data_IF_930264962914
#
_entry.id   IF_930264962914
#
_cell.length_a   1.000
_cell.length_b   1.000
_cell.length_c   1.000
_cell.angle_alpha   90.00
_cell.angle_beta   90.00
_cell.angle_gamma   90.00
#
_symmetry.space_group_name_H-M   'P 1'
#
loop_
_entity.id
_entity.type
_entity.pdbx_description
1 polymer ?
#
# COMPACT_ATOMS: atom_id res chain seq x y z
N UNK A 1 8.91 6.12 24.09
CA UNK A 1 7.13 5.81 23.77
C UNK A 1 7.90 4.55 22.69
N UNK A 2 6.51 3.84 22.84
CA UNK A 2 6.55 2.82 21.32
C UNK A 2 5.75 3.54 20.57
N UNK A 3 6.27 3.36 18.98
CA UNK A 3 5.85 4.20 17.97
C UNK A 3 4.30 3.27 16.92
N UNK A 4 3.51 4.00 16.23
CA UNK A 4 2.31 3.07 16.04
C UNK A 4 2.85 3.32 14.80
N UNK A 5 2.96 2.08 13.56
CA UNK A 5 3.61 2.23 12.23
C UNK A 5 2.26 1.37 11.78
N UNK A 6 2.42 2.22 10.34
CA UNK A 6 1.00 1.44 9.47
C UNK A 6 2.05 0.85 8.02
N UNK A 7 1.17 -0.08 7.38
CA UNK A 7 1.41 -0.61 5.99
C UNK A 7 0.87 -0.92 5.07
N UNK A 8 0.75 -0.26 4.30
CA UNK A 8 -0.25 -0.62 3.02
C UNK A 8 0.25 -2.22 2.67
N UNK A 9 -0.36 -3.02 2.49
CA UNK A 9 -0.13 -4.67 2.25
C UNK A 9 0.36 -4.85 0.55
N UNK A 10 -0.89 -4.63 -0.12
CA UNK A 10 -0.69 -5.31 -1.87
C UNK A 10 0.20 -3.55 -2.27
N UNK A 11 1.54 -4.00 -3.22
CA UNK A 11 2.38 -2.63 -3.72
C UNK A 11 3.15 -2.69 -2.43
N UNK A 12 3.09 -2.39 -1.32
CA UNK A 12 4.49 -2.69 -0.23
C UNK A 12 5.05 -4.07 0.05
N UNK A 13 3.97 -4.82 0.32
CA UNK A 13 4.73 -6.11 1.26
C UNK A 13 4.33 -7.41 0.27
N UNK A 14 3.42 -7.21 -0.43
CA UNK A 14 2.94 -7.95 -1.39
C UNK A 14 3.06 -7.84 -2.27
N UNK A 15 3.26 -8.83 -3.48
CA UNK A 15 3.54 -8.55 -5.12
C UNK A 15 2.20 -9.01 -5.45
N UNK A 16 1.21 -7.99 -5.50
CA UNK A 16 -0.06 -8.13 -5.95
C UNK A 16 0.01 -8.43 -7.64
N UNK A 17 0.44 -7.17 -8.18
CA UNK A 17 0.56 -7.08 -9.33
C UNK A 17 1.03 -8.13 -10.23
N UNK A 18 1.91 -9.21 -10.02
CA UNK A 18 2.53 -9.93 -10.48
C UNK A 18 1.53 -10.91 -10.69
N UNK A 19 0.74 -11.42 -9.35
CA UNK A 19 0.09 -12.67 -9.18
C UNK A 19 -1.23 -12.45 -9.88
N UNK A 20 -1.78 -11.34 -10.31
CA UNK A 20 -2.98 -10.89 -10.94
C UNK A 20 -2.57 -10.66 -12.07
N UNK A 21 -1.63 -10.50 -12.89
CA UNK A 21 -1.13 -10.40 -14.20
C UNK A 21 -0.90 -12.19 -14.59
N UNK A 22 -0.56 -12.67 -13.66
CA UNK A 22 0.04 -14.17 -13.56
C UNK A 22 -1.69 -15.38 -14.22
N UNK A 23 -2.48 -14.56 -13.28
CA UNK A 23 -3.89 -15.06 -13.10
C UNK A 23 -4.25 -14.96 -14.14
N UNK A 24 -4.38 -13.38 -14.62
CA UNK A 24 -4.70 -13.45 -15.89
C UNK A 24 -4.36 -13.74 -17.21
N UNK A 25 -3.28 -14.05 -16.93
CA UNK A 25 -2.23 -15.08 -17.99
C UNK A 25 -3.09 -16.23 -18.45
N UNK A 26 -3.55 -17.14 -17.41
CA UNK A 26 -3.77 -18.08 -17.24
C UNK A 26 -5.18 -18.26 -17.69
N UNK A 27 -6.16 -17.47 -17.23
CA UNK A 27 -7.12 -17.18 -17.77
C UNK A 27 -7.35 -17.16 -19.39
N UNK A 28 -6.72 -16.00 -20.00
CA UNK A 28 -7.06 -15.95 -20.77
C UNK A 28 -6.07 -16.64 -22.55
N UNK A 29 -5.54 -17.68 -21.88
CA UNK A 29 -4.71 -18.62 -22.54
C UNK A 29 -3.02 -18.06 -22.89
N UNK A 30 -2.70 -16.83 -22.66
CA UNK A 30 -1.38 -16.04 -22.46
C UNK A 30 -1.23 -15.02 -23.93
N UNK A 31 -2.73 -15.04 -24.44
CA UNK A 31 -2.51 -13.98 -25.60
C UNK A 31 -3.58 -12.78 -25.17
N UNK A 32 -3.17 -11.43 -25.14
CA UNK A 32 -4.20 -10.75 -25.49
C UNK A 32 -3.47 -8.92 -25.40
N UNK A 33 -2.66 -8.76 -26.08
CA UNK A 33 -2.66 -7.27 -25.97
C UNK A 33 -3.34 -6.41 -26.53
N UNK A 34 -4.28 -6.20 -25.25
CA UNK A 34 -5.51 -5.05 -26.37
C UNK A 34 -5.26 -3.93 -26.32
N UNK A 35 -5.36 -3.11 -27.52
CA UNK A 35 -4.85 -2.26 -27.88
C UNK A 35 -6.12 -1.26 -27.19
N UNK A 36 -5.56 -0.71 -25.75
CA UNK A 36 -6.01 0.35 -25.43
C UNK A 36 -6.49 1.67 -25.63
N UNK A 37 -6.26 2.49 -26.91
CA UNK A 37 -6.11 3.19 -27.84
C UNK A 37 -7.40 3.52 -28.09
N UNK A 38 -7.91 2.23 -28.73
CA UNK A 38 -9.19 2.48 -29.39
C UNK A 38 -9.97 2.08 -28.51
N UNK A 39 -11.98 2.75 -28.12
CA UNK A 39 -12.88 2.39 -27.24
C UNK A 39 -13.21 0.83 -27.57
N UNK A 40 -12.89 0.30 -28.65
CA UNK A 40 -13.78 -1.68 -28.49
C UNK A 40 -12.06 -2.19 -27.65
N UNK A 41 -10.77 -1.69 -28.08
CA UNK A 41 -10.65 -2.38 -27.14
C UNK A 41 -10.54 -1.44 -25.46
N UNK A 42 -10.52 -0.90 -25.48
CA UNK A 42 -10.88 -0.47 -24.05
C UNK A 42 -12.17 -1.39 -23.45
N UNK A 43 -12.92 -1.80 -24.31
CA UNK A 43 -13.98 -2.55 -23.83
C UNK A 43 -13.95 -3.77 -23.22
N UNK A 44 -13.20 -4.38 -24.18
CA UNK A 44 -12.15 -5.85 -24.44
C UNK A 44 -11.05 -6.35 -23.29
N UNK A 45 -10.84 -4.58 -22.69
CA UNK A 45 -9.85 -4.73 -21.45
C UNK A 45 -10.73 -4.56 -20.24
N UNK A 46 -11.72 -4.24 -20.62
CA UNK A 46 -12.80 -4.07 -18.95
C UNK A 46 -13.39 -5.03 -18.71
N UNK A 47 -13.99 -6.15 -20.07
CA UNK A 47 -14.14 -7.58 -19.86
C UNK A 47 -13.36 -8.60 -19.23
N UNK A 48 -12.00 -8.62 -20.07
CA UNK A 48 -11.22 -8.79 -19.55
C UNK A 48 -10.87 -8.46 -17.79
N UNK A 49 -10.50 -7.75 -17.39
CA UNK A 49 -10.41 -6.89 -15.95
C UNK A 49 -11.33 -7.94 -15.33
N UNK A 50 -12.84 -7.61 -16.14
CA UNK A 50 -13.81 -8.36 -14.83
C UNK A 50 -13.65 -9.91 -14.40
N UNK A 51 -13.58 -10.88 -15.90
CA UNK A 51 -13.24 -12.31 -15.88
C UNK A 51 -11.96 -12.33 -15.19
N UNK A 52 -11.14 -11.65 -14.76
CA UNK A 52 -9.98 -12.06 -14.08
C UNK A 52 -10.49 -11.63 -12.32
N UNK A 53 -11.31 -10.85 -11.91
CA UNK A 53 -12.27 -10.46 -10.89
C UNK A 53 -13.03 -11.79 -10.25
N UNK A 54 -13.55 -12.05 -11.38
CA UNK A 54 -14.73 -13.17 -11.00
C UNK A 54 -14.26 -14.33 -10.75
N UNK A 55 -12.53 -14.57 -11.60
CA UNK A 55 -11.93 -15.80 -10.92
C UNK A 55 -11.53 -15.74 -9.92
N UNK A 56 -11.04 -14.60 -9.24
CA UNK A 56 -10.48 -13.85 -7.87
C UNK A 56 -11.22 -14.56 -6.73
N UNK A 57 -12.34 -13.87 -7.21
CA UNK A 57 -13.38 -13.82 -6.27
C UNK A 57 -14.24 -14.93 -5.89
N UNK A 58 -14.14 -16.29 -6.68
CA UNK A 58 -14.33 -17.77 -6.97
C UNK A 58 -13.39 -18.71 -6.34
N UNK A 59 -12.12 -17.84 -6.10
CA UNK A 59 -10.70 -18.84 -6.03
C UNK A 59 -10.70 -18.62 -4.64
N UNK A 60 -10.96 -20.26 -3.83
CA UNK A 60 -10.86 -20.21 -2.76
C UNK A 60 -9.52 -19.69 -2.09
N UNK A 61 -9.23 -18.92 -0.79
CA UNK A 61 -7.79 -18.46 -0.57
C UNK A 61 -7.08 -17.48 -1.50
N UNK A 62 -7.47 -17.02 -2.54
CA UNK A 62 -6.73 -16.33 -3.49
C UNK A 62 -5.80 -15.26 -2.66
N UNK A 63 -5.97 -14.75 -2.27
CA UNK A 63 -4.61 -13.48 -0.95
C UNK A 63 -3.20 -14.57 -0.71
N UNK A 64 -3.73 -15.68 -0.34
CA UNK A 64 -2.42 -16.66 -0.01
C UNK A 64 -1.86 -17.04 -0.91
N UNK A 65 -1.60 -16.96 -2.09
CA UNK A 65 -1.07 -17.25 -3.07
C UNK A 65 0.23 -15.95 -3.51
N UNK A 66 -0.07 -14.78 -2.89
CA UNK A 66 0.88 -13.48 -3.21
C UNK A 66 2.19 -14.17 -3.01
N UNK A 67 3.23 -13.66 -3.99
CA UNK A 67 4.13 -13.62 -3.68
C UNK A 67 4.65 -12.64 -2.79
N UNK A 68 5.69 -12.60 -1.26
CA UNK A 68 5.86 -11.30 -0.86
C UNK A 68 7.43 -10.83 -1.78
N UNK A 69 7.35 -9.73 -1.84
CA UNK A 69 8.76 -8.63 -2.62
C UNK A 69 9.97 -8.84 -1.67
N UNK A 70 9.91 -9.04 -0.54
CA UNK A 70 11.31 -8.83 0.23
C UNK A 70 10.58 -9.76 1.79
N UNK A 71 11.17 -11.06 1.40
CA UNK A 71 10.44 -11.83 3.00
C UNK A 71 11.05 -11.74 4.10
N UNK A 72 12.16 -11.46 3.69
CA UNK A 72 13.84 -11.37 4.56
C UNK A 72 13.47 -10.07 5.71
N UNK A 73 12.46 -8.92 4.78
CA UNK A 73 12.19 -7.82 5.16
C UNK A 73 10.86 -7.73 6.03
N UNK A 74 10.22 -8.85 5.82
CA UNK A 74 8.96 -9.20 6.62
C UNK A 74 9.68 -9.56 7.91
N UNK A 75 10.13 -10.57 7.89
CA UNK A 75 11.26 -11.12 9.42
C UNK A 75 11.90 -9.86 9.98
N UNK A 76 12.36 -9.11 9.17
CA UNK A 76 12.97 -7.57 9.58
C UNK A 76 11.81 -6.87 10.87
N UNK A 77 11.15 -6.46 9.80
CA UNK A 77 10.13 -5.55 9.84
C UNK A 77 9.24 -6.35 11.68
N UNK A 78 9.16 -7.70 11.88
CA UNK A 78 8.82 -8.55 12.55
C UNK A 78 9.38 -8.46 14.34
N UNK A 79 11.17 -8.52 13.54
CA UNK A 79 11.92 -8.48 14.97
C UNK A 79 11.96 -6.95 15.92
N UNK A 80 12.15 -6.59 14.86
CA UNK A 80 12.59 -4.42 14.83
C UNK A 80 11.32 -4.59 15.50
N UNK A 81 9.95 -4.71 15.47
CA UNK A 81 8.88 -4.27 16.03
C UNK A 81 8.59 -4.72 16.99
N UNK A 82 9.54 -6.05 17.47
CA UNK A 82 9.55 -6.90 19.05
C UNK A 82 10.60 -5.87 19.68
N UNK A 83 11.63 -5.70 19.21
CA UNK A 83 12.93 -5.17 20.01
C UNK A 83 12.23 -3.94 20.56
N UNK A 84 12.09 -2.63 19.41
CA UNK A 84 11.62 -1.57 19.67
C UNK A 84 10.22 -1.12 20.50
N UNK A 85 9.66 -2.30 20.59
CA UNK A 85 8.17 -2.21 20.83
C UNK A 85 6.94 -1.65 20.11
N UNK A 86 7.34 -1.43 18.47
CA UNK A 86 5.93 -1.01 18.08
C UNK A 86 5.19 -1.92 17.88
N UNK A 87 3.90 -0.92 17.45
CA UNK A 87 2.14 -1.11 17.67
C UNK A 87 2.84 -1.24 15.53
N UNK A 88 2.55 -2.11 15.03
CA UNK A 88 2.30 -2.63 14.02
C UNK A 88 1.23 -2.65 13.17
N UNK A 89 0.54 -2.57 12.07
CA UNK A 89 -0.95 -1.91 11.82
C UNK A 89 -1.15 -2.45 10.19
N UNK A 90 -1.02 -3.63 9.63
CA UNK A 90 -1.07 -3.94 8.23
C UNK A 90 -2.76 -3.57 7.36
N UNK A 91 -2.51 -2.57 6.98
CA UNK A 91 -4.10 -1.84 6.28
C UNK A 91 -4.06 -2.19 4.49
N UNK A 92 -5.18 -2.95 4.28
CA UNK A 92 -5.53 -3.50 3.06
C UNK A 92 -7.01 -2.52 2.37
N UNK A 93 -6.96 -2.63 0.87
CA UNK A 93 -8.79 -2.79 0.67
C UNK A 93 -8.70 -3.87 -0.28
N UNK A 94 -8.49 -5.42 0.00
CA UNK A 94 -8.81 -6.29 -1.01
C UNK A 94 -10.37 -6.77 -0.90
N UNK A 95 -10.61 -7.19 -1.95
CA UNK A 95 -12.07 -7.73 -2.13
C UNK A 95 -12.23 -9.22 -1.41
N UNK A 96 -13.45 -9.25 -1.40
CA UNK A 96 -14.04 -10.81 -0.36
C UNK A 96 -13.48 -11.57 -1.57
N UNK A 97 -12.64 -12.99 -1.65
CA UNK A 97 -12.41 -14.26 -2.25
C UNK A 97 -13.45 -15.56 -1.42
N UNK A 98 -13.84 -16.48 -2.35
CA UNK A 98 -14.20 -17.99 -1.72
C UNK A 98 -13.37 -18.37 -0.65
N UNK A 99 -13.61 -18.93 0.44
CA UNK A 99 -13.02 -19.43 1.47
C UNK A 99 -12.96 -18.31 2.92
N UNK A 100 -11.73 -17.91 3.35
CA UNK A 100 -12.23 -17.07 4.52
C UNK A 100 -12.09 -15.95 4.53
N UNK A 101 -12.46 -14.85 5.75
CA UNK A 101 -12.88 -13.98 5.42
C UNK A 101 -10.96 -12.97 4.66
N UNK A 102 -11.05 -12.09 3.75
CA UNK A 102 -9.96 -11.13 3.35
C UNK A 102 -8.89 -10.86 4.64
N UNK A 103 -9.45 -10.61 6.14
CA UNK A 103 -8.75 -10.43 7.26
C UNK A 103 -8.25 -11.54 7.43
N UNK A 104 -8.53 -12.93 7.71
CA UNK A 104 -8.05 -13.98 7.81
C UNK A 104 -7.07 -14.49 6.84
N UNK A 105 -7.46 -14.29 5.82
CA UNK A 105 -5.85 -14.94 4.56
C UNK A 105 -5.13 -13.69 4.57
N UNK A 106 -5.43 -12.65 4.92
CA UNK A 106 -4.35 -11.98 4.86
C UNK A 106 -3.22 -12.01 6.20
N UNK A 107 -4.05 -12.73 7.18
CA UNK A 107 -3.27 -12.61 8.42
C UNK A 107 -2.15 -13.52 8.25
N UNK A 108 -2.49 -14.77 7.48
CA UNK A 108 -2.34 -16.10 7.43
C UNK A 108 -1.26 -16.05 6.45
N UNK A 109 -1.14 -14.81 5.47
CA UNK A 109 -0.36 -14.80 4.55
C UNK A 109 1.12 -14.06 5.34
N UNK A 110 0.96 -13.30 5.80
CA UNK A 110 1.39 -12.45 6.65
C UNK A 110 2.23 -13.55 7.62
N UNK A 111 1.98 -14.30 8.47
CA UNK A 111 2.48 -15.23 9.22
C UNK A 111 3.37 -16.23 8.45
N UNK A 112 2.93 -16.50 7.39
CA UNK A 112 3.49 -17.69 6.52
C UNK A 112 4.69 -16.81 5.85
N UNK A 113 4.73 -15.80 6.25
CA UNK A 113 5.88 -15.06 5.30
C UNK A 113 6.90 -14.51 6.76
N UNK A 114 6.59 -14.84 8.28
CA UNK A 114 7.36 -14.57 8.84
C UNK A 114 7.10 -13.39 10.27
N UNK A 115 6.09 -12.80 9.78
CA UNK A 115 5.70 -11.87 11.17
C UNK A 115 4.34 -12.47 11.64
N UNK A 116 4.46 -13.36 12.62
CA UNK A 116 3.29 -13.96 13.65
C UNK A 116 2.47 -12.85 14.28
N UNK A 117 1.38 -13.41 14.81
CA UNK A 117 0.07 -12.23 15.33
C UNK A 117 -0.40 -11.28 14.48
N UNK A 118 -0.02 -10.75 13.35
CA UNK A 118 -0.44 -9.79 12.55
C UNK A 118 -2.10 -8.58 13.02
N UNK A 119 -1.76 -7.86 13.37
CA UNK A 119 -3.12 -6.55 13.32
C UNK A 119 -3.06 -6.25 11.90
N UNK A 120 -3.99 -6.60 11.24
CA UNK A 120 -4.74 -6.76 9.76
C UNK A 120 -6.13 -5.87 9.69
N UNK A 121 -6.22 -4.41 9.10
CA UNK A 121 -7.58 -3.93 9.06
C UNK A 121 -8.01 -3.68 7.42
N UNK A 122 -9.00 -4.19 7.26
CA UNK A 122 -9.82 -4.18 5.79
C UNK A 122 -10.00 -2.61 5.78
N UNK A 123 -9.61 -1.81 5.02
CA UNK A 123 -10.12 -0.55 5.07
C UNK A 123 -10.76 -0.23 4.02
N UNK A 124 -12.01 -0.34 3.80
CA UNK A 124 -12.92 0.01 2.47
C UNK A 124 -12.56 1.93 2.10
N UNK A 125 -12.05 2.43 3.07
CA UNK A 125 -12.83 4.01 3.00
C UNK A 125 -11.24 4.82 2.98
N UNK A 126 -11.04 5.40 3.45
CA UNK A 126 -9.83 6.67 3.99
C UNK A 126 -8.82 6.01 4.52
N UNK A 127 -7.45 6.09 4.04
CA UNK A 127 -6.20 5.99 4.93
C UNK A 127 -6.01 6.34 5.57
N UNK A 128 -6.50 8.06 5.44
CA UNK A 128 -6.25 8.95 6.40
C UNK A 128 -6.96 9.06 7.46
N UNK A 129 -7.89 8.71 7.64
CA UNK A 129 -9.02 8.56 8.63
C UNK A 129 -8.71 6.90 9.46
N UNK A 130 -8.25 5.97 8.74
CA UNK A 130 -7.71 4.87 9.93
C UNK A 130 -6.43 5.38 10.38
N UNK A 131 -5.55 5.99 9.50
CA UNK A 131 -4.72 6.25 10.37
C UNK A 131 -4.95 6.92 11.67
N UNK A 132 -5.79 8.20 11.44
CA UNK A 132 -6.07 8.92 12.74
C UNK A 132 -6.92 8.28 13.50
N UNK A 133 -7.45 7.38 13.49
CA UNK A 133 -7.88 6.41 14.24
C UNK A 133 -7.25 5.53 15.01
N UNK A 134 -6.30 4.86 14.53
CA UNK A 134 -5.34 3.97 14.98
C UNK A 134 -4.22 5.05 15.48
N UNK A 135 -3.75 6.62 15.54
CA UNK A 135 -2.95 7.18 15.66
C UNK A 135 -1.58 6.97 15.19
N UNK A 136 -1.94 6.55 14.33
CA UNK A 136 -0.05 6.31 13.32
C UNK A 136 0.74 7.19 13.68
N UNK A 137 2.06 7.43 13.71
CA UNK A 137 3.11 7.89 13.80
C UNK A 137 3.25 8.00 12.67
N UNK A 138 3.37 7.34 11.83
CA UNK A 138 4.18 7.06 10.07
C UNK A 138 3.08 5.72 9.91
N UNK A 139 3.40 6.28 8.26
CA UNK A 139 3.05 5.02 7.48
C UNK A 139 3.34 4.82 6.23
N UNK A 140 3.74 3.77 5.55
CA UNK A 140 3.69 3.32 4.45
C UNK A 140 2.81 3.01 3.45
N UNK A 141 2.60 3.39 2.08
CA UNK A 141 2.25 3.04 0.99
C UNK A 141 2.72 3.50 -0.21
N UNK A 142 1.93 2.82 -1.15
CA UNK A 142 2.65 2.15 -2.45
C UNK A 142 1.95 3.64 -3.74
N UNK A 143 0.85 4.17 -2.86
CA UNK A 143 0.13 4.86 -3.54
C UNK A 143 0.11 6.60 -2.70
N UNK A 144 0.52 7.20 -3.79
CA UNK A 144 0.44 8.92 -3.58
C UNK A 144 -0.78 9.11 -3.60
N UNK A 145 -1.88 8.94 -3.37
CA UNK A 145 -3.23 9.20 -3.00
C UNK A 145 -3.13 8.64 -1.67
N UNK A 146 -3.35 7.67 -1.32
CA UNK A 146 -3.10 7.32 0.25
C UNK A 146 -2.15 7.78 1.21
N UNK A 147 -1.10 8.18 0.35
CA UNK A 147 0.22 9.30 1.33
C UNK A 147 -0.76 10.11 1.61
N UNK A 148 -1.05 11.30 0.49
CA UNK A 148 -1.44 12.37 0.91
C UNK A 148 -3.09 12.54 1.41
N UNK A 149 -3.82 11.50 1.84
CA UNK A 149 -4.78 11.23 2.79
C UNK A 149 -4.41 11.23 4.19
N UNK A 150 -3.50 10.49 4.08
CA UNK A 150 -3.03 9.95 5.32
C UNK A 150 -2.27 11.46 6.11
N UNK A 151 -1.83 11.93 5.24
CA UNK A 151 -0.94 13.28 6.14
C UNK A 151 -1.71 14.76 5.85
N UNK A 152 -3.03 14.69 5.23
CA UNK A 152 -4.22 15.26 5.29
C UNK A 152 -5.56 15.07 6.80
N UNK A 153 -5.47 13.95 6.73
CA UNK A 153 -6.86 13.50 7.51
C UNK A 153 -5.86 13.23 9.01
N UNK A 154 -4.53 13.20 9.12
CA UNK A 154 -3.99 12.41 10.55
C UNK A 154 -2.70 13.67 11.00
N UNK A 155 -2.20 12.97 12.25
CA UNK A 155 -0.85 13.45 12.19
C UNK A 155 0.40 12.58 11.61
N UNK A 156 0.01 11.44 11.42
CA UNK A 156 1.06 10.41 10.47
C UNK A 156 1.82 10.94 9.81
N UNK A 157 3.20 10.68 9.93
CA UNK A 157 4.15 10.99 8.90
C UNK A 157 3.45 10.07 7.33
N UNK A 158 3.94 10.36 5.67
CA UNK A 158 3.83 9.45 5.20
C UNK A 158 5.48 8.80 4.55
N UNK A 159 4.74 7.80 4.20
CA UNK A 159 6.50 7.05 3.18
C UNK A 159 6.18 6.43 2.12
N UNK A 160 6.06 7.12 0.87
CA UNK A 160 5.34 6.43 -0.52
C UNK A 160 6.36 5.28 -0.75
N UNK A 161 6.28 4.22 -1.03
CA UNK A 161 6.56 3.13 -1.51
C UNK A 161 6.70 3.33 -2.87
N UNK A 162 7.59 3.65 -3.67
CA UNK A 162 7.65 4.18 -5.43
C UNK A 162 8.62 2.26 -6.03
N UNK A 163 7.73 1.49 -6.06
CA UNK A 163 9.25 0.24 -6.52
C UNK A 163 9.56 1.20 -8.42
N UNK A 164 8.75 1.43 -9.08
CA UNK A 164 9.60 1.85 -10.08
C UNK A 164 9.35 3.39 -10.07
N UNK A 165 10.81 3.71 -10.42
CA UNK A 165 11.26 5.02 -10.49
C UNK A 165 10.06 6.00 -11.60
N UNK A 166 9.40 6.93 -10.89
CA UNK A 166 8.17 7.42 -11.92
C UNK A 166 8.52 9.46 -10.76
N UNK A 167 9.40 10.10 -12.26
CA UNK A 167 10.44 10.91 -11.71
C UNK A 167 8.70 11.92 -11.24
N UNK A 168 7.79 12.47 -11.95
CA UNK A 168 6.57 13.15 -11.81
C UNK A 168 5.83 12.66 -10.50
N UNK A 169 5.91 11.39 -10.17
CA UNK A 169 5.14 10.94 -8.91
C UNK A 169 5.92 11.61 -7.75
N UNK A 170 7.27 11.27 -7.76
CA UNK A 170 8.33 11.44 -6.70
C UNK A 170 8.43 13.05 -6.22
N UNK A 171 8.25 13.98 -7.57
CA UNK A 171 8.64 15.36 -7.31
C UNK A 171 7.29 15.71 -6.68
N UNK A 172 5.98 15.32 -6.85
CA UNK A 172 4.70 15.52 -6.46
C UNK A 172 4.67 15.03 -4.91
N UNK A 173 5.40 13.85 -4.61
CA UNK A 173 5.47 13.38 -3.13
C UNK A 173 6.96 14.56 -2.47
N UNK A 174 7.59 14.36 -2.78
CA UNK A 174 8.77 15.37 -2.06
C UNK A 174 7.89 16.88 -1.66
N UNK A 175 7.39 17.13 -3.00
CA UNK A 175 6.66 18.64 -2.65
C UNK A 175 5.40 18.50 -1.78
N UNK A 176 5.12 17.64 -1.32
CA UNK A 176 3.78 17.53 -0.64
C UNK A 176 4.92 16.86 1.02
N UNK A 177 6.04 17.22 1.25
CA UNK A 177 6.53 16.57 2.02
C UNK A 177 6.51 15.03 2.77
N UNK A 178 6.12 14.27 1.31
CA UNK A 178 6.21 12.57 1.53
C UNK A 178 7.72 12.47 1.38
N UNK A 179 7.96 11.38 2.45
CA UNK A 179 9.18 10.47 1.99
C UNK A 179 9.04 9.90 0.88
N UNK A 180 10.13 9.52 0.10
CA UNK A 180 10.10 8.63 -0.82
C UNK A 180 10.77 7.44 -1.07
N UNK A 181 10.94 6.22 -0.78
CA UNK A 181 11.77 4.69 -0.87
C UNK A 181 11.09 4.08 -2.12
N UNK A 182 12.23 3.05 -2.19
CA UNK A 182 12.15 2.26 -3.51
C UNK A 182 11.98 0.85 -2.88
N UNK A 183 12.49 0.38 -1.77
CA UNK A 183 12.14 -1.20 -1.07
C UNK A 183 11.58 -0.66 0.32
N UNK A 184 11.30 -1.96 0.82
CA UNK A 184 10.33 -2.24 2.14
C UNK A 184 12.10 -2.06 3.07
N UNK A 185 12.65 -2.12 2.70
CA UNK A 185 14.10 -2.02 3.38
C UNK A 185 14.69 -0.56 3.68
N UNK A 186 14.35 -0.10 2.56
CA UNK A 186 14.89 1.82 2.95
C UNK A 186 13.65 2.18 3.93
N UNK A 187 12.07 1.49 3.38
CA UNK A 187 10.89 2.01 4.27
C UNK A 187 11.33 2.00 5.84
N UNK A 188 12.11 0.54 5.97
CA UNK A 188 12.04 0.70 8.08
C UNK A 188 13.17 1.35 8.35
N UNK A 189 14.35 1.17 7.42
CA UNK A 189 15.99 2.35 8.02
C UNK A 189 14.87 3.63 7.47
N UNK A 190 14.03 4.22 7.10
CA UNK A 190 13.25 5.67 7.09
C UNK A 190 12.60 5.54 8.61
N UNK A 191 11.86 4.68 9.09
CA UNK A 191 11.08 4.20 10.27
C UNK A 191 12.01 4.77 11.56
N UNK A 192 13.16 3.83 11.55
CA UNK A 192 14.22 3.32 12.72
C UNK A 192 14.37 5.07 12.77
N UNK A 193 14.90 6.20 12.04
CA UNK A 193 15.78 7.06 11.47
C UNK A 193 14.34 8.13 12.47
N UNK A 194 13.05 7.91 11.99
CA UNK A 194 12.29 8.83 12.56
C UNK A 194 11.91 8.42 14.05
N UNK A 195 11.88 7.32 14.48
CA UNK A 195 11.80 6.96 16.40
C UNK A 195 12.94 7.45 16.60
N UNK A 196 13.79 7.08 16.42
CA UNK A 196 15.04 8.17 16.97
C UNK A 196 15.34 9.33 16.87
N UNK A 197 14.76 10.22 16.13
CA UNK A 197 14.52 11.63 16.26
C UNK A 197 12.95 12.25 17.02
N UNK A 198 12.25 10.82 16.97
CA UNK A 198 11.23 11.68 18.00
C UNK A 198 11.34 11.03 19.43
N UNK A 199 12.40 10.38 19.84
CA UNK A 199 13.00 10.10 21.26
C UNK A 199 14.23 11.03 21.32
N UNK A 200 14.58 11.93 20.45
CA UNK A 200 15.92 12.76 21.09
C UNK A 200 14.93 14.09 20.70
N UNK A 201 14.57 14.27 21.87
CA UNK A 201 13.80 16.16 22.38
C UNK A 201 15.04 16.87 21.84
N UNK A 202 15.80 16.96 21.47
CA UNK A 202 16.85 18.23 21.36
C UNK A 202 18.20 17.68 20.19
N UNK A 203 18.14 18.47 19.12
CA UNK A 203 19.25 18.62 17.96
C UNK A 203 19.56 17.54 17.03
N UNK A 204 18.50 16.61 16.76
CA UNK A 204 18.33 15.45 15.42
C UNK A 204 17.51 15.85 15.08
N UNK A 205 16.51 16.80 14.80
CA UNK A 205 15.47 17.08 14.32
C UNK A 205 15.67 17.79 12.53
N UNK A 206 16.92 17.95 12.81
CA UNK A 206 16.95 18.87 11.04
C UNK A 206 16.98 18.08 10.43
N UNK A 207 18.00 16.88 10.40
CA UNK A 207 18.31 15.61 9.20
C UNK A 207 16.65 14.76 8.81
N UNK A 208 16.10 15.06 9.68
CA UNK A 208 14.70 13.98 9.58
C UNK A 208 13.53 15.48 9.01
N UNK A 209 13.85 16.37 9.67
CA UNK A 209 13.01 17.44 8.79
C UNK A 209 13.02 17.93 7.75
N UNK A 210 14.39 17.67 6.85
CA UNK A 210 14.41 17.81 5.62
C UNK A 210 13.97 16.64 4.70
N UNK A 211 13.62 15.61 5.01
CA UNK A 211 12.96 14.10 4.23
C UNK A 211 11.34 14.24 4.17
N UNK A 212 10.87 14.90 5.23
CA UNK A 212 9.55 15.30 5.34
C UNK A 212 8.78 16.97 5.32
N UNK A 213 9.84 18.07 4.70
CA UNK A 213 9.87 19.21 4.36
C UNK A 213 9.11 19.12 2.93
N UNK A 214 8.21 20.47 2.89
CA UNK A 214 7.75 20.23 1.48
C UNK A 214 9.06 21.30 0.88
N UNK A 215 9.25 20.85 -0.51
CA UNK A 215 9.76 21.89 -1.60
C UNK A 215 9.18 22.83 -1.71
N UNK A 216 10.15 24.05 -1.60
CA UNK A 216 9.70 25.41 -1.56
C UNK A 216 9.19 25.61 -3.32
N UNK A 217 8.22 25.25 -3.72
CA UNK A 217 7.47 25.35 -4.71
C UNK A 217 6.31 25.21 -4.41
N UNK A 218 5.28 26.42 -5.52
CA UNK A 218 4.50 26.61 -4.86
C UNK A 218 3.25 25.56 -5.28
N UNK A 219 2.05 26.61 -4.36
CA UNK A 219 0.71 25.29 -3.74
C UNK A 219 -0.13 24.98 -5.21
N UNK A 220 -0.03 24.00 -5.60
CA UNK A 220 -0.52 22.95 -6.86
C UNK A 220 -1.55 22.24 -6.32
N UNK A 221 -2.85 22.77 -5.44
CA UNK A 221 -3.46 21.81 -5.34
C UNK A 221 -4.33 20.67 -6.39
N UNK A 222 -3.30 19.57 -6.17
CA UNK A 222 -4.08 18.20 -7.06
C UNK A 222 -5.67 18.59 -6.49
N UNK A 223 -6.58 18.21 -7.63
CA UNK A 223 -8.10 18.25 -7.35
C UNK A 223 -7.73 16.83 -6.69
N UNK A 224 -9.15 16.63 -6.16
CA UNK A 224 -9.22 15.50 -5.06
C UNK A 224 -10.28 14.53 -5.68
N UNK A 225 -9.78 15.11 -6.91
CA UNK A 225 -11.00 13.96 -8.57
C UNK A 225 -9.76 13.56 -9.28
N UNK A 226 -8.74 13.33 -8.74
CA UNK A 226 -7.60 13.11 -9.89
C UNK A 226 -7.37 11.50 -9.63
N UNK A 227 -8.36 10.72 -9.52
CA UNK A 227 -8.45 9.30 -9.69
C UNK A 227 -7.31 9.38 -10.60
N UNK A 228 -6.06 9.26 -10.13
CA UNK A 228 -4.90 8.21 -10.99
C UNK A 228 -5.35 7.02 -11.70
N UNK A 229 -5.68 7.35 -12.85
CA UNK A 229 -6.09 5.66 -13.70
C UNK A 229 -4.65 5.25 -13.63
N UNK A 230 -4.54 4.31 -12.34
CA UNK A 230 -3.90 2.97 -12.80
C UNK A 230 -4.91 2.22 -11.58
N UNK A 231 -6.16 1.87 -12.56
CA UNK A 231 -7.06 0.78 -12.04
C UNK A 231 -7.13 0.65 -10.93
N UNK A 232 -8.25 1.24 -9.85
CA UNK A 232 -9.17 1.06 -9.03
C UNK A 232 -9.92 0.42 -9.63
N UNK A 233 -10.16 -0.98 -10.11
CA UNK A 233 -10.67 -1.80 -10.64
C UNK A 233 -12.12 -1.78 -8.88
N UNK A 234 -13.19 -0.82 -9.25
CA UNK A 234 -14.20 -1.29 -7.96
C UNK A 234 -14.63 -2.61 -8.26
N UNK A 235 -14.72 -3.66 -7.73
CA UNK A 235 -15.68 -4.96 -7.49
C UNK A 235 -16.90 -4.26 -8.13
N UNK A 236 -17.64 -5.22 -8.86
CA UNK A 236 -18.61 -5.23 -9.31
C UNK A 236 -19.97 -4.66 -8.29
N UNK A 237 -20.69 -3.75 -8.49
CA UNK A 237 -21.95 -3.31 -7.94
C UNK A 237 -22.48 -5.15 -7.68
N UNK A 238 -22.70 -5.35 -6.21
CA UNK A 238 -23.58 -6.95 -5.35
C UNK A 238 -24.88 -6.50 -6.26
N UNK A 239 -25.63 -7.47 -6.72
CA UNK A 239 -26.88 -7.59 -7.41
C UNK A 239 -27.28 -7.77 -5.59
N UNK A 240 -28.28 -6.85 -5.70
CA UNK A 240 -29.64 -7.09 -4.53
C UNK A 240 -30.22 -7.88 -5.21
N UNK A 241 -30.46 -9.17 -4.37
CA UNK A 241 -31.37 -10.16 -4.33
C UNK A 241 -31.96 -10.82 -2.92
#
# INVERSE_FOLDING_TARGET
MSIRVGFDVDGVIANFNKTFRDTAAKIEGGASSHNRSDPAGRALAADAMKRVWDHISRTSQWWLQLEAYEPEQIQRLYRTSRERRWEVYFMTTRPSSAGETTQFQTQWWLEGNGFPLPSVLTVPGSRGDAANALKLDIAVDDRLTNCVDIIAASRAKAVLLLRRDDPTIRDQALARGIAVVNTLAAALDAIEVFEEAKRSSSGRLSRLADWFKPSKHEDERLPLDARGSLGSVKPPPKDDQ
#
